data_IF_371201732498
#
_entry.id   IF_371201732498
#
_cell.length_a   1.000
_cell.length_b   1.000
_cell.length_c   1.000
_cell.angle_alpha   90.00
_cell.angle_beta   90.00
_cell.angle_gamma   90.00
#
_symmetry.space_group_name_H-M   'P 1'
#
loop_
_entity.id
_entity.type
_entity.pdbx_description
1 polymer ?
#
# COMPACT_ATOMS: atom_id res chain seq x y z
N UNK A 1 -3.31 32.31 -8.13
CA UNK A 1 -1.93 31.63 -7.12
C UNK A 1 -1.95 30.57 -8.63
N UNK A 2 -0.82 29.98 -9.21
CA UNK A 2 -0.74 29.12 -9.89
C UNK A 2 -0.40 28.04 -9.24
N UNK A 3 -1.29 27.02 -8.64
CA UNK A 3 -1.25 26.38 -8.10
C UNK A 3 0.37 25.47 -7.60
N UNK A 4 0.92 25.40 -6.62
CA UNK A 4 2.56 24.81 -7.03
C UNK A 4 2.08 23.59 -7.22
N UNK A 5 2.42 22.84 -8.58
CA UNK A 5 2.64 21.73 -9.14
C UNK A 5 2.96 21.01 -8.09
N UNK A 6 2.86 20.49 -6.68
CA UNK A 6 3.81 19.51 -6.16
C UNK A 6 4.59 18.29 -7.10
N UNK A 7 6.06 18.49 -6.83
CA UNK A 7 6.64 17.35 -7.30
C UNK A 7 6.19 16.04 -7.30
N UNK A 8 5.85 14.95 -7.76
CA UNK A 8 6.00 13.63 -7.11
C UNK A 8 6.86 13.09 -6.68
N UNK A 9 7.00 12.61 -5.04
CA UNK A 9 7.88 12.05 -4.63
C UNK A 9 8.05 10.64 -5.00
N UNK A 10 9.07 10.39 -5.47
CA UNK A 10 9.28 8.67 -5.04
C UNK A 10 10.09 8.14 -3.72
N UNK A 11 9.91 6.62 -3.94
CA UNK A 11 10.18 6.26 -2.93
C UNK A 11 11.21 4.74 -2.78
N UNK A 12 12.36 4.91 -2.47
CA UNK A 12 12.76 3.67 -2.43
C UNK A 12 12.60 2.63 -0.77
N UNK A 13 13.08 1.42 -1.03
CA UNK A 13 12.79 0.81 0.07
C UNK A 13 13.38 0.97 1.57
N UNK A 14 14.81 1.76 1.54
CA UNK A 14 15.02 2.51 2.57
C UNK A 14 14.23 3.83 2.87
N UNK A 15 13.59 4.61 2.23
CA UNK A 15 13.06 5.67 2.91
C UNK A 15 11.31 4.74 3.11
N UNK A 16 10.88 3.67 2.50
CA UNK A 16 9.36 3.21 3.18
C UNK A 16 9.92 2.29 4.57
N UNK A 17 10.66 1.91 4.68
CA UNK A 17 11.64 1.07 5.95
C UNK A 17 11.51 2.15 6.71
N UNK A 18 11.59 3.33 6.72
CA UNK A 18 12.00 5.01 7.53
C UNK A 18 10.72 5.11 7.85
N UNK A 19 9.51 5.32 7.02
CA UNK A 19 8.01 5.90 7.65
C UNK A 19 7.21 4.59 7.99
N UNK A 20 7.20 3.65 7.74
CA UNK A 20 6.57 2.14 7.97
C UNK A 20 7.52 1.34 9.49
N UNK A 21 6.58 0.92 10.38
CA UNK A 21 7.37 0.18 11.20
C UNK A 21 7.58 -1.54 11.11
N UNK A 22 6.76 -1.70 9.67
CA UNK A 22 6.69 -3.41 9.12
C UNK A 22 7.51 -3.73 8.87
N UNK A 23 7.89 -5.07 8.93
CA UNK A 23 9.45 -5.74 8.75
C UNK A 23 9.12 -6.79 8.28
N UNK A 24 10.06 -8.02 7.43
CA UNK A 24 9.94 -8.90 7.10
C UNK A 24 9.06 -9.52 8.25
N UNK A 25 8.07 -10.87 7.97
CA UNK A 25 7.66 -10.99 6.20
C UNK A 25 6.15 -10.18 6.23
N UNK A 26 5.90 -9.32 7.12
CA UNK A 26 5.04 -8.49 6.87
C UNK A 26 4.87 -6.71 6.40
N UNK A 27 6.34 -6.41 5.74
CA UNK A 27 6.36 -5.48 4.31
C UNK A 27 5.87 -5.75 3.29
N UNK A 28 4.85 -5.10 3.00
CA UNK A 28 4.22 -5.73 1.48
C UNK A 28 4.31 -4.77 0.13
N UNK A 29 5.29 -3.19 0.38
CA UNK A 29 5.36 -2.34 -0.64
C UNK A 29 6.43 -2.19 -0.84
N UNK A 30 7.53 -2.80 -1.91
CA UNK A 30 8.94 -2.27 -2.26
C UNK A 30 8.95 -1.35 -2.93
N UNK A 31 7.85 -0.35 -3.73
CA UNK A 31 8.83 0.77 -3.84
C UNK A 31 7.27 1.63 -4.23
N UNK A 32 7.40 3.35 -3.74
CA UNK A 32 7.02 3.92 -4.29
C UNK A 32 7.42 5.04 -5.38
N UNK A 33 6.25 4.70 -6.71
CA UNK A 33 6.32 5.24 -7.89
C UNK A 33 6.23 6.79 -8.09
N UNK A 34 5.14 6.84 -7.70
CA UNK A 34 4.54 8.41 -7.53
C UNK A 34 3.79 8.71 -6.15
N UNK A 35 3.90 9.74 -5.71
CA UNK A 35 3.22 9.98 -4.14
C UNK A 35 3.02 11.73 -4.27
N UNK A 36 1.71 11.70 -4.42
CA UNK A 36 1.23 13.35 -4.68
C UNK A 36 0.96 13.27 -2.72
N UNK A 37 1.72 14.18 -1.98
CA UNK A 37 0.94 14.19 -0.43
C UNK A 37 -0.57 14.94 -0.08
N UNK A 38 -0.90 14.41 0.39
CA UNK A 38 -2.44 15.00 0.45
C UNK A 38 -3.23 14.63 -1.00
N UNK A 39 -2.70 14.20 -1.82
CA UNK A 39 -3.69 13.73 -2.80
C UNK A 39 -3.97 12.31 -3.46
N UNK A 40 -3.02 11.44 -3.73
CA UNK A 40 -2.37 10.15 -4.39
C UNK A 40 -1.10 9.78 -4.33
N UNK A 41 -1.43 8.27 -4.12
CA UNK A 41 -0.06 7.28 -3.96
C UNK A 41 0.23 6.21 -4.86
N UNK A 42 1.07 6.10 -5.95
CA UNK A 42 1.22 4.67 -7.06
C UNK A 42 2.47 4.00 -6.41
N UNK A 43 2.07 2.90 -5.85
CA UNK A 43 3.41 1.90 -5.43
C UNK A 43 3.11 0.53 -6.01
N UNK A 44 4.14 -0.34 -5.54
CA UNK A 44 4.08 -1.74 -6.05
C UNK A 44 4.81 -2.34 -5.15
N UNK A 45 4.35 -3.71 -5.20
CA UNK A 45 4.87 -4.99 -4.80
C UNK A 45 4.86 -6.40 -5.66
N UNK A 46 6.34 -6.49 -5.51
CA UNK A 46 6.47 -7.99 -5.98
C UNK A 46 6.16 -8.79 -5.35
N UNK A 47 5.35 -9.66 -6.57
CA UNK A 47 4.94 -10.83 -5.93
C UNK A 47 5.82 -11.97 -5.71
N UNK A 48 6.28 -12.63 -4.68
CA UNK A 48 7.98 -13.63 -4.87
C UNK A 48 7.35 -15.09 -4.13
N UNK A 49 7.68 -16.47 -5.13
CA UNK A 49 7.55 -17.47 -4.58
C UNK A 49 8.00 -17.65 -3.28
N UNK A 50 9.27 -17.06 -3.13
CA UNK A 50 9.83 -16.83 -2.34
C UNK A 50 9.39 -15.89 -0.42
N UNK A 51 8.35 -16.33 -0.37
CA UNK A 51 7.50 -15.71 0.75
C UNK A 51 6.80 -16.74 1.59
N UNK A 52 6.78 -16.65 2.91
CA UNK A 52 6.35 -17.85 4.03
C UNK A 52 5.12 -17.97 3.92
N UNK A 53 3.74 -17.31 3.32
CA UNK A 53 2.56 -17.48 3.23
C UNK A 53 2.41 -18.18 2.21
N UNK A 54 2.59 -18.37 1.01
CA UNK A 54 2.34 -19.07 -0.17
C UNK A 54 2.89 -20.57 0.22
N UNK A 55 3.80 -21.46 1.24
CA UNK A 55 3.48 -22.87 1.71
C UNK A 55 2.80 -22.96 2.20
N UNK A 56 1.66 -22.23 2.57
CA UNK A 56 -0.01 -22.98 3.31
C UNK A 56 -1.06 -22.16 2.67
N UNK A 57 -0.79 -21.20 1.40
CA UNK A 57 -2.27 -20.94 0.81
C UNK A 57 -1.78 -20.58 -0.67
N UNK A 58 -1.69 -21.80 -1.27
CA UNK A 58 -1.98 -23.20 -0.90
C UNK A 58 -0.83 -24.13 -1.51
N UNK A 59 -0.64 -25.43 -1.02
CA UNK A 59 0.09 -26.55 -0.96
C UNK A 59 -0.25 -26.49 -2.80
N UNK A 60 0.94 -26.51 -3.48
CA UNK A 60 0.73 -26.66 -4.70
C UNK A 60 -0.06 -25.75 -6.07
N UNK A 61 -0.43 -24.76 -5.14
CA UNK A 61 -1.45 -23.68 -5.87
C UNK A 61 -1.17 -22.63 -5.40
N UNK A 62 0.13 -21.55 -5.46
CA UNK A 62 0.19 -20.63 -4.92
C UNK A 62 -0.90 -19.35 -5.30
N UNK A 63 -1.15 -19.09 -3.86
CA UNK A 63 -2.23 -17.40 -4.63
C UNK A 63 -2.00 -16.46 -3.42
N UNK A 64 -1.80 -15.58 -3.57
CA UNK A 64 -1.67 -14.38 -2.59
C UNK A 64 -2.58 -14.37 -1.86
N UNK A 65 -2.86 -14.56 -0.25
CA UNK A 65 -3.78 -14.21 0.31
C UNK A 65 -4.71 -12.42 0.16
N UNK A 66 -6.14 -13.10 -0.09
CA UNK A 66 -6.84 -11.64 -0.32
C UNK A 66 -6.47 -10.62 0.57
N UNK A 67 -6.46 -11.18 1.88
CA UNK A 67 -6.48 -10.14 3.50
C UNK A 67 -5.06 -9.18 3.17
N UNK A 68 -4.51 -10.19 2.79
CA UNK A 68 -2.49 -9.63 2.48
C UNK A 68 -2.30 -8.29 1.23
N UNK A 69 -3.27 -8.51 0.57
CA UNK A 69 -3.05 -7.39 -0.76
C UNK A 69 -4.11 -6.07 0.14
N UNK A 70 -5.35 -6.41 0.80
CA UNK A 70 -5.61 -5.57 1.67
C UNK A 70 -4.86 -4.54 2.50
N UNK A 71 -4.59 -5.59 3.25
CA UNK A 71 -2.76 -5.28 4.59
C UNK A 71 -1.95 -4.02 3.26
N UNK A 72 -1.72 -4.45 2.28
CA UNK A 72 -0.71 -3.97 1.32
C UNK A 72 -1.29 -2.65 1.08
N UNK A 73 -2.15 -2.29 0.41
CA UNK A 73 -2.83 -1.84 -0.14
C UNK A 73 -3.00 -0.39 1.34
N UNK A 74 -3.17 -0.62 2.50
CA UNK A 74 -3.38 -0.33 4.37
C UNK A 74 -1.76 0.22 4.00
N UNK A 75 -0.61 -0.12 3.92
CA UNK A 75 0.57 0.10 4.03
C UNK A 75 0.62 1.25 3.25
N UNK A 76 0.71 1.43 2.15
CA UNK A 76 0.36 2.33 0.86
C UNK A 76 -0.21 3.18 1.49
N UNK A 77 -1.79 2.98 1.19
CA UNK A 77 -1.70 4.26 2.54
C UNK A 77 -1.54 5.13 3.67
N UNK A 78 -0.57 4.28 4.42
CA UNK A 78 -0.30 4.75 5.47
C UNK A 78 1.08 5.45 4.95
N UNK A 79 1.67 5.03 3.88
CA UNK A 79 3.05 5.85 3.28
C UNK A 79 2.34 7.79 2.55
N UNK A 80 1.18 7.55 1.88
CA UNK A 80 0.44 9.02 1.13
C UNK A 80 0.29 9.43 2.64
N UNK A 81 0.32 9.11 3.87
CA UNK A 81 -0.29 10.43 5.09
C UNK A 81 1.14 10.26 5.23
N UNK A 82 2.12 9.45 5.27
CA UNK A 82 3.36 9.92 6.22
C UNK A 82 3.85 10.58 5.10
N UNK A 83 3.95 10.52 4.57
CA UNK A 83 4.72 11.37 3.17
C UNK A 83 5.67 12.65 2.90
N UNK A 84 4.81 13.42 3.90
CA UNK A 84 5.62 15.10 4.24
C UNK A 84 5.29 14.89 5.95
N UNK A 85 5.94 13.70 6.26
CA UNK A 85 5.61 13.95 7.86
C UNK A 85 7.30 14.28 8.56
N UNK A 86 7.35 14.79 9.42
CA UNK A 86 8.47 15.31 10.40
C UNK A 86 9.51 14.43 10.87
N UNK A 87 10.45 13.92 10.89
CA UNK A 87 11.04 12.86 11.89
C UNK A 87 10.39 12.73 13.37
N UNK A 88 10.27 13.92 14.27
CA UNK A 88 9.46 14.15 15.17
C UNK A 88 8.07 13.56 15.26
N UNK A 89 7.16 13.71 13.79
CA UNK A 89 6.01 13.69 14.10
C UNK A 89 6.02 11.59 14.04
N UNK A 90 7.21 10.79 13.72
CA UNK A 90 7.32 9.75 12.90
C UNK A 90 7.33 8.73 14.23
N UNK A 91 7.61 9.56 15.51
CA UNK A 91 8.29 8.69 16.56
C UNK A 91 7.61 7.87 17.54
N UNK A 92 6.26 7.97 17.60
CA UNK A 92 5.34 7.23 18.14
C UNK A 92 3.56 7.19 17.27
N UNK A 93 4.03 7.04 16.41
CA UNK A 93 2.61 6.99 15.39
C UNK A 93 2.47 5.37 14.48
N UNK A 94 2.02 4.57 14.52
CA UNK A 94 1.13 3.50 14.42
C UNK A 94 -0.02 3.54 13.77
N UNK A 95 0.03 3.21 12.60
CA UNK A 95 -1.60 3.24 11.76
C UNK A 95 -2.08 1.71 12.22
N UNK A 96 -3.46 2.02 12.50
CA UNK A 96 -4.25 1.26 12.26
C UNK A 96 -5.62 1.49 11.91
N UNK A 97 -6.07 -0.29 11.05
CA UNK A 97 -7.25 0.11 10.76
C UNK A 97 -8.18 0.37 11.75
N UNK A 98 -9.15 1.07 11.33
CA UNK A 98 -10.33 0.95 11.91
C UNK A 98 -11.83 0.57 11.53
N UNK A 99 -11.75 0.49 10.03
CA UNK A 99 -12.37 -0.10 9.65
C UNK A 99 -12.28 0.10 7.18
N UNK A 100 -12.63 -1.04 7.10
CA UNK A 100 -12.45 -1.38 5.78
C UNK A 100 -13.76 -1.41 4.98
N UNK A 101 -14.57 -0.63 4.13
CA UNK A 101 -15.72 -1.16 3.66
C UNK A 101 -15.45 -1.60 2.31
N UNK A 102 -16.91 -1.84 1.71
CA UNK A 102 -16.64 -2.17 0.04
C UNK A 102 -15.64 -3.30 -0.92
N UNK A 103 -14.72 -4.23 0.29
CA UNK A 103 -13.90 -4.88 -0.18
C UNK A 103 -14.20 -5.96 -1.60
N UNK A 104 -14.07 -5.70 -2.28
CA UNK A 104 -14.27 -6.93 -3.45
C UNK A 104 -12.76 -7.61 -3.97
N UNK A 105 -12.66 -8.35 -4.56
CA UNK A 105 -11.94 -9.36 -4.97
C UNK A 105 -12.24 -9.52 -6.26
N UNK A 106 -11.26 -9.16 -7.76
CA UNK A 106 -11.50 -9.32 -8.68
C UNK A 106 -10.49 -10.41 -9.47
N UNK A 107 -9.36 -10.97 -8.80
CA UNK A 107 -8.27 -11.81 -9.41
C UNK A 107 -7.57 -12.51 -8.89
N UNK A 108 -6.97 -13.35 -8.74
CA UNK A 108 -5.93 -14.16 -8.30
C UNK A 108 -4.79 -13.20 -8.44
N UNK A 109 -3.83 -13.10 -7.26
CA UNK A 109 -2.46 -12.40 -7.25
C UNK A 109 -1.42 -13.91 -7.41
N UNK A 110 -0.60 -14.08 -8.25
CA UNK A 110 0.01 -15.08 -8.01
C UNK A 110 1.60 -15.00 -8.26
N UNK A 111 2.42 -15.49 -7.76
CA UNK A 111 3.97 -15.29 -7.87
C UNK A 111 4.71 -15.06 -9.06
N UNK A 112 5.27 -13.84 -8.86
CA UNK A 112 5.66 -13.60 -10.38
C UNK A 112 4.93 -12.16 -10.78
N UNK A 113 4.01 -11.85 -9.83
CA UNK A 113 3.09 -10.62 -10.37
C UNK A 113 3.77 -9.69 -9.99
N UNK A 114 3.46 -8.00 -10.75
CA UNK A 114 3.84 -7.18 -10.12
C UNK A 114 2.55 -6.39 -9.72
N UNK A 115 2.24 -6.30 -8.51
CA UNK A 115 0.73 -6.07 -7.77
C UNK A 115 1.16 -4.35 -7.68
N UNK A 116 0.51 -3.54 -8.49
CA UNK A 116 0.59 -1.95 -8.24
C UNK A 116 -0.58 -1.87 -7.60
N UNK A 117 -0.51 -0.92 -6.44
CA UNK A 117 -0.69 -0.41 -5.32
C UNK A 117 -1.30 0.98 -5.27
N UNK A 118 -2.65 1.74 -5.29
CA UNK A 118 -2.71 2.90 -5.06
C UNK A 118 -4.22 3.17 -3.90
N UNK A 119 -3.67 4.46 -3.82
CA UNK A 119 -4.60 5.31 -2.89
C UNK A 119 -4.76 6.59 -3.36
N UNK A 120 -5.96 7.42 -2.97
CA UNK A 120 -6.55 8.45 -2.85
C UNK A 120 -6.99 8.84 -1.80
N UNK A 121 -6.68 10.12 -1.45
CA UNK A 121 -7.02 10.40 0.06
C UNK A 121 -8.36 11.07 -0.23
N UNK A 122 -9.51 10.40 0.03
CA UNK A 122 -10.71 10.71 0.37
C UNK A 122 -11.32 12.02 1.16
N UNK A 123 -10.91 11.44 2.23
CA UNK A 123 -11.25 12.63 3.06
C UNK A 123 -10.24 12.37 4.47
N UNK A 124 -9.65 13.37 4.77
CA UNK A 124 -8.65 13.48 6.02
C UNK A 124 -9.75 14.57 7.27
N UNK A 125 -9.51 14.12 8.63
CA UNK A 125 -10.37 14.65 9.87
C UNK A 125 -9.43 14.23 10.64
N UNK A 126 -9.02 14.97 11.70
CA UNK A 126 -7.94 15.17 13.13
C UNK A 126 -7.26 13.45 12.53
N UNK A 127 -7.02 12.19 13.20
CA UNK A 127 -6.03 11.36 12.92
C UNK A 127 -6.91 10.55 12.20
N UNK A 128 -7.82 10.50 11.59
CA UNK A 128 -8.96 9.00 10.78
C UNK A 128 -8.36 9.53 9.26
N UNK A 129 -8.26 8.83 8.57
CA UNK A 129 -8.05 8.82 7.19
C UNK A 129 -8.82 8.29 6.28
N UNK A 130 -9.51 8.84 5.48
CA UNK A 130 -10.61 7.50 4.44
C UNK A 130 -9.54 7.74 3.43
N UNK A 131 -9.53 6.35 2.64
CA UNK A 131 -8.85 6.31 1.52
C UNK A 131 -9.73 5.62 0.59
N UNK A 132 -9.43 5.74 -1.08
CA UNK A 132 -9.82 4.49 -1.92
C UNK A 132 -8.25 3.85 -2.44
N UNK A 133 -8.79 2.52 -2.28
CA UNK A 133 -7.73 1.56 -2.73
C UNK A 133 -7.81 0.53 -3.29
N UNK A 134 -6.76 0.60 -4.38
CA UNK A 134 -7.55 -0.59 -5.87
C UNK A 134 -5.82 -0.73 -6.04
N UNK A 135 -5.66 -2.19 -6.03
CA UNK A 135 -4.68 -2.77 -6.68
C UNK A 135 -4.80 -3.59 -8.03
N UNK A 136 -3.88 -3.43 -8.60
CA UNK A 136 -3.64 -4.41 -10.25
C UNK A 136 -2.63 -4.76 -10.65
N UNK A 137 -2.71 -5.72 -11.25
CA UNK A 137 -1.68 -6.87 -11.92
C UNK A 137 -1.62 -5.99 -13.73
N UNK A 138 -1.08 -5.79 -14.10
CA UNK A 138 -0.99 -5.87 -15.77
C UNK A 138 -1.91 -4.78 -16.10
N UNK A 139 -2.23 -4.06 -15.28
CA UNK A 139 -3.58 -2.96 -15.43
C UNK A 139 -4.81 -3.40 -15.66
N UNK A 140 -4.90 -4.26 -15.06
CA UNK A 140 -6.15 -5.41 -14.78
C UNK A 140 -6.37 -5.04 -13.10
N UNK A 141 -7.97 -4.58 -12.59
CA UNK A 141 -8.39 -4.44 -11.39
C UNK A 141 -8.26 -5.62 -10.54
N UNK A 142 -7.55 -6.19 -9.24
CA UNK A 142 -7.61 -7.12 -8.76
C UNK A 142 -8.20 -7.27 -7.65
N UNK A 143 -8.31 -6.23 -6.83
CA UNK A 143 -8.71 -5.76 -5.79
C UNK A 143 -8.83 -4.05 -5.26
N UNK A 144 -10.59 -4.24 -4.56
CA UNK A 144 -10.55 -2.85 -4.60
C UNK A 144 -10.76 -2.65 -2.90
N UNK A 145 -10.96 -1.30 -2.20
CA UNK A 145 -11.38 -1.32 -0.93
C UNK A 145 -11.59 0.09 -0.52
N UNK A 146 -12.19 0.43 0.59
CA UNK A 146 -12.31 1.70 0.99
C UNK A 146 -12.05 1.88 2.42
#
# INVERSE_FOLDING_TARGET
MPEETRQPITMDIRRIISLLPHRYPFLLVDRVVECVPGDHIVAYKNVSFNEPFFQGHFPGVPIMPGVLIVEALAQTGGLLALADAKEDELRNKIFLFTGIDSVKFRRQVVPGDRLELTCCNIHRKMQLCKMEAKAFVDGKLACQAV
#
